data_IF_584952489648
#
_entry.id   IF_584952489648
#
_cell.length_a   1.000
_cell.length_b   1.000
_cell.length_c   1.000
_cell.angle_alpha   90.00
_cell.angle_beta   90.00
_cell.angle_gamma   90.00
#
_symmetry.space_group_name_H-M   'P 1'
#
loop_
_entity.id
_entity.type
_entity.pdbx_description
1 polymer ?
#
# COMPACT_ATOMS: atom_id res chain seq x y z
N UNK A 1 11.88 -0.17 -10.89
CA UNK A 1 11.05 -0.84 -10.86
C UNK A 1 11.12 -1.97 -11.62
N UNK A 2 11.20 -2.94 -10.48
CA UNK A 2 11.49 -4.31 -11.30
C UNK A 2 10.80 -4.66 -12.64
N UNK A 3 11.26 -5.46 -13.80
CA UNK A 3 10.36 -5.58 -14.97
C UNK A 3 9.36 -6.56 -15.02
N UNK A 4 9.59 -7.75 -13.53
CA UNK A 4 8.19 -8.28 -13.35
C UNK A 4 7.09 -8.05 -13.46
N UNK A 5 7.19 -6.62 -12.74
CA UNK A 5 5.79 -5.88 -12.47
C UNK A 5 4.62 -5.33 -13.47
N UNK A 6 5.78 -5.51 -14.81
CA UNK A 6 4.74 -4.87 -16.30
C UNK A 6 4.01 -5.47 -16.25
N UNK A 7 2.72 -5.10 -16.82
CA UNK A 7 1.42 -5.77 -16.83
C UNK A 7 0.35 -6.16 -16.09
N UNK A 8 1.00 -7.04 -14.54
CA UNK A 8 0.60 -8.03 -13.64
C UNK A 8 -1.06 -7.23 -13.57
N UNK A 9 -1.90 -5.77 -13.62
CA UNK A 9 -2.73 -5.73 -13.51
C UNK A 9 -3.70 -5.30 -14.78
N UNK A 10 -2.99 -5.66 -15.85
CA UNK A 10 -3.90 -5.72 -17.03
C UNK A 10 -5.13 -6.65 -16.98
N UNK A 11 -5.96 -5.93 -17.82
CA UNK A 11 -7.46 -7.03 -17.14
C UNK A 11 -8.01 -7.27 -16.25
N UNK A 12 -7.58 -6.40 -14.91
CA UNK A 12 -7.92 -6.46 -13.32
C UNK A 12 -8.85 -5.55 -13.24
N UNK A 13 -10.23 -5.99 -12.86
CA UNK A 13 -11.08 -5.08 -12.10
C UNK A 13 -10.49 -4.62 -10.76
N UNK A 14 -10.27 -4.98 -10.07
CA UNK A 14 -9.99 -4.94 -8.53
C UNK A 14 -8.69 -5.93 -8.19
N UNK A 15 -7.74 -5.12 -7.40
CA UNK A 15 -6.37 -5.63 -6.65
C UNK A 15 -6.39 -5.79 -4.95
N UNK A 16 -6.14 -6.44 -4.48
CA UNK A 16 -6.30 -6.45 -2.72
C UNK A 16 -4.38 -5.88 -2.28
N UNK A 17 -4.48 -4.94 -1.97
CA UNK A 17 -2.85 -4.40 -0.77
C UNK A 17 -2.73 -4.93 0.37
N UNK A 18 -2.17 -6.46 -0.05
CA UNK A 18 -2.36 -6.90 1.31
C UNK A 18 -0.54 -6.81 2.16
N UNK A 19 0.13 -5.69 1.35
CA UNK A 19 1.44 -5.51 1.64
C UNK A 19 1.80 -4.97 3.19
N UNK A 20 2.56 -5.70 3.90
CA UNK A 20 2.80 -4.77 4.99
C UNK A 20 4.46 -6.00 5.40
N UNK A 21 5.53 -4.75 5.22
CA UNK A 21 6.70 -5.06 5.79
C UNK A 21 6.73 -5.78 7.14
N UNK A 22 6.38 -7.41 7.43
CA UNK A 22 6.82 -7.69 8.41
C UNK A 22 8.35 -8.31 9.47
N UNK A 23 9.24 -7.53 8.28
CA UNK A 23 10.27 -7.89 8.42
C UNK A 23 10.94 -6.38 9.48
N UNK A 24 11.37 -6.59 11.20
CA UNK A 24 11.97 -6.06 11.77
C UNK A 24 13.52 -4.80 11.39
N UNK A 25 13.36 -5.08 10.25
CA UNK A 25 14.14 -4.00 9.65
C UNK A 25 14.46 -2.97 9.94
N UNK A 26 15.41 -2.11 9.68
CA UNK A 26 15.26 -0.80 10.21
C UNK A 26 14.92 0.02 8.82
N UNK A 27 14.59 -0.39 8.07
CA UNK A 27 13.82 0.11 6.57
C UNK A 27 12.89 -0.14 6.14
N UNK A 28 12.44 -0.82 7.03
CA UNK A 28 10.91 -1.30 6.61
C UNK A 28 9.90 -0.63 5.93
N UNK A 29 10.09 1.12 6.19
CA UNK A 29 9.45 2.10 5.54
C UNK A 29 9.63 2.64 4.35
N UNK A 30 10.99 2.98 3.82
CA UNK A 30 11.93 2.70 2.77
C UNK A 30 10.84 1.50 1.67
N UNK A 31 11.07 0.28 2.05
CA UNK A 31 10.70 -0.95 1.51
C UNK A 31 9.05 -0.80 0.89
N UNK A 32 8.63 -0.36 2.17
CA UNK A 32 6.71 0.09 1.96
C UNK A 32 6.86 1.26 1.16
N UNK A 33 6.92 2.25 0.94
CA UNK A 33 7.58 3.48 0.13
C UNK A 33 7.67 2.49 -1.31
N UNK A 34 8.37 2.26 -1.69
CA UNK A 34 8.92 1.55 -2.84
C UNK A 34 8.05 0.32 -3.34
N UNK A 35 7.55 -0.55 -2.53
CA UNK A 35 6.15 -1.00 -3.18
C UNK A 35 5.17 -0.47 -2.93
N UNK A 36 4.27 0.54 -2.75
CA UNK A 36 3.42 1.01 -3.18
C UNK A 36 3.42 1.77 -4.53
N UNK A 37 4.46 2.61 -4.40
CA UNK A 37 4.70 3.34 -5.38
C UNK A 37 4.60 2.07 -6.54
N UNK A 38 5.70 1.31 -6.63
CA UNK A 38 5.60 0.46 -8.01
C UNK A 38 3.91 -0.07 -8.40
N UNK A 39 3.52 -0.51 -7.07
CA UNK A 39 2.24 -0.78 -7.44
C UNK A 39 1.28 -0.04 -7.97
N UNK A 40 1.10 1.41 -7.02
CA UNK A 40 0.50 2.49 -7.70
C UNK A 40 1.30 2.67 -9.63
N UNK A 41 2.03 2.67 -9.71
CA UNK A 41 2.23 2.96 -11.09
C UNK A 41 1.53 1.74 -12.47
N UNK A 42 1.90 0.56 -11.92
CA UNK A 42 1.34 -0.31 -12.30
C UNK A 42 -0.43 -0.43 -12.47
N UNK A 43 -1.01 -0.55 -11.62
CA UNK A 43 -2.51 -0.56 -10.82
C UNK A 43 -3.01 0.75 -11.62
N UNK A 44 -2.52 1.87 -12.16
CA UNK A 44 -3.32 2.84 -12.85
C UNK A 44 -4.95 2.84 -13.38
N UNK A 45 -4.94 2.06 -14.04
CA UNK A 45 -6.39 1.67 -14.85
C UNK A 45 -7.50 0.48 -14.34
N UNK A 46 -6.60 0.18 -13.00
CA UNK A 46 -7.79 -0.62 -11.61
C UNK A 46 -8.88 0.13 -10.87
N UNK A 47 -10.19 -0.58 -11.10
CA UNK A 47 -11.21 0.39 -11.14
C UNK A 47 -11.28 0.37 -9.50
N UNK A 48 -10.64 -0.79 -8.93
CA UNK A 48 -11.07 -0.58 -6.93
C UNK A 48 -9.78 -1.38 -6.23
N UNK A 49 -8.95 -0.92 -5.73
CA UNK A 49 -7.95 -1.16 -4.75
C UNK A 49 -8.81 -1.19 -3.39
N UNK A 50 -7.97 -2.49 -2.94
CA UNK A 50 -8.83 -2.83 -1.78
C UNK A 50 -6.97 -3.13 -0.99
N UNK A 51 -7.45 -2.02 0.43
CA UNK A 51 -6.11 -2.39 1.34
C UNK A 51 -6.48 -2.22 2.98
N UNK A 52 -6.14 -3.49 3.46
CA UNK A 52 -6.22 -3.91 4.65
C UNK A 52 -4.83 -2.93 5.72
N UNK A 53 -4.88 -2.03 6.07
CA UNK A 53 -4.27 -0.66 6.37
C UNK A 53 -4.83 -1.26 8.11
N UNK A 54 -4.09 -0.25 9.15
CA UNK A 54 -3.65 -0.32 10.16
C UNK A 54 -4.56 0.41 11.01
N UNK A 55 -4.78 0.45 12.17
CA UNK A 55 -5.37 1.07 12.97
C UNK A 55 -4.54 3.14 13.14
N UNK A 56 -5.35 3.72 13.15
CA UNK A 56 -4.55 4.80 13.17
C UNK A 56 -5.24 5.85 14.55
N UNK A 57 -4.32 5.60 15.58
CA UNK A 57 -4.61 6.38 16.74
C UNK A 57 -4.19 7.47 16.86
N UNK A 58 -4.96 8.75 17.61
CA UNK A 58 -4.51 10.30 17.48
C UNK A 58 -3.33 10.59 18.52
N UNK A 59 -3.15 9.61 19.42
CA UNK A 59 -2.08 9.54 19.83
C UNK A 59 -0.97 9.17 19.15
N UNK A 60 0.45 9.05 20.37
CA UNK A 60 1.40 8.51 19.79
C UNK A 60 1.79 7.42 19.00
N UNK A 61 2.01 7.01 17.65
CA UNK A 61 1.97 5.74 16.98
C UNK A 61 3.27 5.47 16.45
N UNK A 62 3.23 4.41 16.56
CA UNK A 62 4.73 3.06 16.21
C UNK A 62 4.84 3.78 14.91
N UNK A 63 6.10 3.87 14.40
CA UNK A 63 7.17 3.75 13.68
C UNK A 63 6.04 2.86 12.20
N UNK A 64 6.00 1.82 12.54
CA UNK A 64 4.97 0.53 11.57
C UNK A 64 3.83 1.12 11.22
N UNK A 65 3.28 2.03 12.55
CA UNK A 65 1.29 2.46 12.27
C UNK A 65 2.11 3.90 11.26
N UNK A 66 2.70 4.46 11.46
CA UNK A 66 3.00 5.97 10.61
C UNK A 66 2.94 5.29 8.94
N UNK A 67 4.30 3.85 9.11
CA UNK A 67 4.52 3.68 7.42
C UNK A 67 3.37 3.16 6.81
N UNK A 68 2.23 2.42 7.68
CA UNK A 68 1.10 1.88 7.32
C UNK A 68 0.03 3.06 6.68
N UNK A 69 0.11 3.81 7.67
CA UNK A 69 -0.93 5.25 7.47
C UNK A 69 -0.28 5.97 6.22
N UNK A 70 1.03 5.94 6.05
CA UNK A 70 1.31 6.44 4.46
C UNK A 70 1.29 5.46 3.78
N UNK A 71 1.12 4.58 3.15
CA UNK A 71 0.83 3.67 2.62
C UNK A 71 -0.69 3.46 1.96
N UNK A 72 -1.63 3.86 3.37
CA UNK A 72 -2.72 3.89 2.81
C UNK A 72 -3.34 5.67 2.44
N UNK A 73 -2.49 6.72 2.59
CA UNK A 73 -2.77 7.62 2.16
C UNK A 73 -2.27 7.47 0.69
N UNK A 74 -1.15 6.88 0.25
CA UNK A 74 -0.84 6.93 -0.96
C UNK A 74 -1.87 6.40 -1.84
N UNK A 75 -2.26 5.23 -1.18
CA UNK A 75 -2.89 4.70 -2.29
C UNK A 75 -4.15 4.98 -2.45
N UNK A 76 -5.10 5.87 -1.33
CA UNK A 76 -6.01 6.44 -1.40
C UNK A 76 -5.76 7.76 -2.75
N UNK A 77 -4.70 8.29 -2.73
CA UNK A 77 -4.29 9.48 -3.53
C UNK A 77 -4.47 9.16 -5.17
N UNK A 78 -3.90 7.95 -5.12
CA UNK A 78 -3.25 7.41 -6.56
C UNK A 78 -4.21 6.54 -6.99
N UNK A 79 -5.25 6.22 -6.60
CA UNK A 79 -6.24 5.04 -6.79
C UNK A 79 -7.79 5.13 -6.23
N UNK A 80 -8.44 4.51 -6.78
CA UNK A 80 -9.84 4.51 -6.12
C UNK A 80 -9.71 2.86 -4.84
N UNK A 81 -9.72 3.63 -3.76
CA UNK A 81 -9.25 2.71 -2.70
C UNK A 81 -10.50 2.90 -1.75
N UNK A 82 -10.36 1.38 -1.28
CA UNK A 82 -10.98 1.17 -0.30
C UNK A 82 -10.39 0.69 0.87
N UNK A 83 -10.30 1.27 2.23
CA UNK A 83 -9.44 0.94 3.42
C UNK A 83 -9.93 0.29 4.61
N UNK A 84 -9.52 -0.58 4.72
CA UNK A 84 -9.86 -1.47 5.97
C UNK A 84 -8.55 -0.91 7.54
N UNK A 85 -9.49 -0.69 8.19
CA UNK A 85 -8.43 0.31 9.27
C UNK A 85 -8.39 -0.63 10.27
N UNK A 86 -8.01 -1.91 10.71
CA UNK A 86 -7.95 -3.68 10.98
C UNK A 86 -6.85 -3.40 12.13
N UNK A 87 -7.16 -3.80 13.34
CA UNK A 87 -6.29 -4.12 14.16
C UNK A 87 -5.69 -5.02 14.79
#
# INVERSE_FOLDING_TARGET
KPDTLSGVCREVDAAYYLVHSMESSKDFAATDRICVNNFCDEARDLKLCIYLGGLLPENKSSQHLRSRAQVGSTLRDRLPTIEFRAG
#
